data_IF_990571237122
#
_entry.id   IF_990571237122
#
_cell.length_a   1.000
_cell.length_b   1.000
_cell.length_c   1.000
_cell.angle_alpha   90.00
_cell.angle_beta   90.00
_cell.angle_gamma   90.00
#
_symmetry.space_group_name_H-M   'P 1'
#
loop_
_entity.id
_entity.type
_entity.pdbx_description
1 polymer ?
#
# COMPACT_ATOMS: atom_id res chain seq x y z
N UNK A 1 -5.08 22.71 -15.32
CA UNK A 1 -5.09 21.74 -16.39
C UNK A 1 -4.14 22.11 -17.26
N UNK A 2 -2.93 21.71 -17.53
CA UNK A 2 -1.72 22.53 -18.74
C UNK A 2 -2.36 20.79 -19.82
N UNK A 3 -2.71 21.33 -20.77
CA UNK A 3 -3.22 20.32 -21.84
C UNK A 3 -1.34 20.15 -22.46
N UNK A 4 -1.22 18.78 -22.42
CA UNK A 4 0.25 18.32 -22.43
C UNK A 4 0.03 18.02 -24.24
N UNK A 5 1.35 19.33 -24.32
CA UNK A 5 2.17 19.02 -25.93
C UNK A 5 2.02 17.66 -26.06
N UNK A 6 1.80 17.28 -26.92
CA UNK A 6 2.60 15.75 -27.88
C UNK A 6 3.99 15.53 -28.38
N UNK A 7 4.51 15.07 -28.50
CA UNK A 7 5.87 15.02 -29.47
C UNK A 7 5.75 15.65 -30.81
N UNK A 8 4.32 14.74 -31.36
CA UNK A 8 4.00 15.67 -32.93
C UNK A 8 3.08 17.17 -32.92
N UNK A 9 2.93 17.06 -31.49
CA UNK A 9 2.85 18.97 -31.73
C UNK A 9 3.80 20.09 -31.31
N UNK A 10 4.18 19.61 -30.73
CA UNK A 10 5.90 20.18 -30.54
C UNK A 10 6.60 20.17 -31.90
N UNK A 11 6.76 19.15 -32.35
CA UNK A 11 7.72 19.11 -33.25
C UNK A 11 6.76 19.88 -34.66
N UNK A 12 5.50 19.68 -34.59
CA UNK A 12 4.70 20.33 -35.79
C UNK A 12 5.22 21.91 -35.60
N UNK A 13 5.01 22.55 -34.11
CA UNK A 13 4.95 24.04 -33.59
C UNK A 13 6.49 24.43 -34.23
N UNK A 14 7.38 23.83 -34.34
CA UNK A 14 8.67 23.91 -33.94
C UNK A 14 9.29 23.99 -35.73
N UNK A 15 8.85 23.01 -36.52
CA UNK A 15 9.28 22.57 -38.05
C UNK A 15 8.33 24.25 -38.76
N UNK A 16 6.66 24.31 -38.60
CA UNK A 16 5.95 25.48 -39.12
C UNK A 16 7.05 26.75 -38.60
N UNK A 17 7.28 26.78 -36.94
CA UNK A 17 8.48 28.08 -37.16
C UNK A 17 10.08 28.11 -37.70
N UNK A 18 10.21 26.95 -38.22
CA UNK A 18 12.07 27.30 -38.68
C UNK A 18 11.86 28.48 -39.98
N UNK A 19 13.06 29.19 -39.92
CA UNK A 19 13.53 30.33 -40.78
C UNK A 19 13.49 29.27 -42.35
N UNK A 20 12.92 29.69 -43.51
CA UNK A 20 12.45 29.44 -44.83
C UNK A 20 14.00 28.89 -45.64
N UNK A 21 14.64 29.28 -44.63
CA UNK A 21 16.08 29.23 -45.68
C UNK A 21 16.57 27.47 -44.67
N UNK A 22 16.25 27.14 -44.12
CA UNK A 22 16.46 25.51 -43.32
C UNK A 22 15.45 24.66 -43.66
N UNK A 23 16.12 23.74 -44.44
CA UNK A 23 15.40 22.45 -44.36
C UNK A 23 14.93 21.39 -43.51
N UNK A 24 13.77 21.75 -43.47
CA UNK A 24 12.97 20.60 -42.49
C UNK A 24 12.20 19.56 -42.52
N UNK A 25 12.46 19.17 -43.27
CA UNK A 25 12.43 17.53 -44.17
C UNK A 25 12.89 16.06 -43.22
N UNK A 26 12.32 15.33 -43.12
CA UNK A 26 12.38 14.57 -42.22
C UNK A 26 13.96 14.09 -42.44
N UNK A 27 15.11 13.69 -41.64
CA UNK A 27 16.45 13.58 -42.33
C UNK A 27 17.64 14.30 -42.15
N UNK A 28 16.56 15.94 -42.20
CA UNK A 28 17.80 17.06 -42.30
C UNK A 28 18.32 17.30 -40.88
N UNK A 29 19.55 17.93 -40.88
CA UNK A 29 20.81 17.94 -40.16
C UNK A 29 19.44 19.14 -38.84
N UNK A 30 18.66 19.67 -38.94
CA UNK A 30 17.64 20.41 -38.33
C UNK A 30 16.52 19.82 -37.67
N UNK A 31 15.98 19.18 -38.58
CA UNK A 31 14.91 17.51 -38.12
C UNK A 31 15.55 16.97 -37.14
N UNK A 32 16.79 16.36 -37.20
CA UNK A 32 17.59 15.36 -36.52
C UNK A 32 17.43 16.19 -34.91
N UNK A 33 18.43 17.30 -34.88
CA UNK A 33 19.22 18.01 -33.68
C UNK A 33 17.78 18.29 -32.95
N UNK A 34 16.19 18.66 -33.45
CA UNK A 34 15.32 19.09 -32.57
C UNK A 34 14.35 18.04 -32.37
N UNK A 35 14.44 16.72 -32.81
CA UNK A 35 13.59 15.89 -32.48
C UNK A 35 13.71 14.80 -31.37
N UNK A 36 15.28 14.90 -31.15
CA UNK A 36 15.54 14.46 -29.91
C UNK A 36 15.59 15.18 -28.48
N UNK A 37 15.92 16.43 -28.97
CA UNK A 37 15.31 17.67 -27.59
C UNK A 37 13.75 17.51 -27.59
N UNK A 38 12.73 17.79 -28.08
CA UNK A 38 11.48 17.40 -28.15
C UNK A 38 10.62 16.01 -27.33
N UNK A 39 11.26 15.48 -27.77
CA UNK A 39 11.09 14.10 -27.55
C UNK A 39 11.35 13.99 -25.58
N UNK A 40 12.35 14.68 -25.19
CA UNK A 40 12.62 14.90 -24.19
C UNK A 40 11.30 16.01 -23.41
N UNK A 41 11.33 17.22 -24.24
CA UNK A 41 10.61 18.12 -23.91
C UNK A 41 8.57 17.66 -23.47
N UNK A 42 8.31 16.55 -24.35
CA UNK A 42 7.15 16.08 -24.43
C UNK A 42 7.33 15.20 -23.35
N UNK A 43 8.34 14.66 -22.64
CA UNK A 43 8.42 13.60 -21.29
C UNK A 43 8.34 14.53 -20.31
N UNK A 44 9.04 15.62 -20.36
CA UNK A 44 9.04 16.59 -19.20
C UNK A 44 6.97 17.11 -19.04
N UNK A 45 6.23 17.65 -19.99
CA UNK A 45 5.64 17.70 -19.64
C UNK A 45 4.31 16.50 -19.06
N UNK A 46 4.92 15.08 -19.41
CA UNK A 46 4.07 14.10 -19.01
C UNK A 46 4.52 14.17 -17.39
N UNK A 47 5.87 14.55 -17.08
CA UNK A 47 5.86 14.32 -15.79
C UNK A 47 5.77 15.24 -14.70
N UNK A 48 5.21 16.44 -15.75
CA UNK A 48 4.62 17.98 -14.91
C UNK A 48 2.87 17.38 -14.47
N UNK A 49 2.47 16.81 -15.73
CA UNK A 49 0.74 16.61 -15.04
C UNK A 49 0.74 15.32 -14.15
N UNK A 50 1.99 14.21 -14.24
CA UNK A 50 1.55 13.52 -13.04
C UNK A 50 2.13 13.83 -11.26
N UNK A 51 2.93 15.09 -11.49
CA UNK A 51 3.35 16.21 -10.21
C UNK A 51 1.69 16.47 -9.70
N UNK A 52 0.94 16.80 -10.82
CA UNK A 52 -0.13 17.80 -10.59
C UNK A 52 -1.06 17.16 -10.16
N UNK A 53 -1.58 15.75 -10.92
CA UNK A 53 -1.98 14.53 -10.27
C UNK A 53 -1.73 14.28 -8.65
N UNK A 54 -0.40 14.05 -8.55
CA UNK A 54 0.17 14.04 -7.14
C UNK A 54 -0.36 14.85 -6.23
N UNK A 55 -0.30 16.24 -6.45
CA UNK A 55 -0.76 17.28 -5.75
C UNK A 55 -2.06 17.21 -5.08
N UNK A 56 -3.42 16.65 -5.48
CA UNK A 56 -4.47 16.60 -4.84
C UNK A 56 -4.97 15.18 -4.21
N UNK A 57 -5.74 14.81 -3.04
CA UNK A 57 -6.05 13.95 -2.14
C UNK A 57 -7.17 13.08 -3.44
N UNK A 58 -7.58 14.30 -4.57
CA UNK A 58 -8.30 13.43 -4.98
C UNK A 58 -8.00 12.43 -6.23
N UNK A 59 -6.46 13.10 -6.58
CA UNK A 59 -6.00 12.35 -7.55
C UNK A 59 -4.53 11.35 -7.25
N UNK A 60 -4.02 11.92 -6.17
CA UNK A 60 -2.83 11.03 -5.55
C UNK A 60 -2.94 9.34 -5.39
N UNK A 61 -2.53 8.77 -5.94
CA UNK A 61 -2.11 7.53 -5.49
C UNK A 61 -0.92 6.80 -4.84
N UNK A 62 -1.00 6.13 -3.78
CA UNK A 62 -0.27 5.47 -3.24
C UNK A 62 0.66 6.45 -2.01
N UNK A 63 2.38 6.62 -2.15
CA UNK A 63 3.22 7.35 -1.34
C UNK A 63 2.63 8.74 -1.75
N UNK A 64 2.34 9.03 -2.24
CA UNK A 64 2.10 10.69 -3.18
C UNK A 64 -0.06 10.87 -1.83
N UNK A 65 -0.40 9.90 -1.79
CA UNK A 65 -2.18 9.98 -1.11
C UNK A 65 -1.02 9.90 0.41
N UNK A 66 -0.53 9.17 1.09
CA UNK A 66 -0.17 9.23 1.99
C UNK A 66 0.45 10.80 2.33
N UNK A 67 1.39 11.03 1.86
CA UNK A 67 1.92 12.31 2.30
C UNK A 67 0.84 13.22 2.12
N UNK A 68 0.27 13.21 1.43
CA UNK A 68 -1.29 13.67 1.31
C UNK A 68 -2.14 14.30 2.20
N UNK A 69 -2.58 12.87 2.41
CA UNK A 69 -3.45 12.15 4.37
C UNK A 69 -2.89 12.72 5.16
N UNK A 70 -1.16 12.67 4.93
CA UNK A 70 -0.62 13.39 6.53
C UNK A 70 -0.76 14.84 6.63
N UNK A 71 -0.85 15.66 5.59
CA UNK A 71 -1.03 17.24 5.66
C UNK A 71 -2.51 17.35 6.71
N UNK A 72 -3.66 16.19 6.69
CA UNK A 72 -4.39 16.11 7.35
C UNK A 72 -4.97 15.42 8.68
N UNK A 73 -3.44 15.02 9.62
CA UNK A 73 -3.69 14.23 10.29
C UNK A 73 -4.12 12.88 10.19
N UNK A 74 -4.53 12.40 8.99
CA UNK A 74 -4.93 10.93 8.45
C UNK A 74 -3.48 9.90 7.48
N UNK A 75 -3.20 9.10 8.65
CA UNK A 75 -2.57 7.70 7.97
C UNK A 75 -3.23 7.01 7.90
N UNK A 76 -2.16 6.26 6.82
CA UNK A 76 -2.83 4.63 6.38
C UNK A 76 -2.75 3.45 7.41
N UNK A 77 -4.25 2.96 7.39
CA UNK A 77 -4.19 2.22 8.22
C UNK A 77 -2.89 0.48 7.63
N UNK A 78 -2.09 -0.19 8.86
CA UNK A 78 -0.78 -0.80 8.84
C UNK A 78 -2.24 -2.01 8.29
N UNK A 79 -1.36 -3.26 7.60
CA UNK A 79 -1.67 -4.16 7.80
C UNK A 79 -1.72 -4.78 9.07
N UNK A 80 -2.61 -5.93 9.98
CA UNK A 80 -2.46 -6.26 11.04
C UNK A 80 -2.44 -7.81 11.08
N UNK A 81 -1.90 -8.49 11.68
CA UNK A 81 -1.41 -9.89 11.27
C UNK A 81 -2.95 -10.83 12.37
N UNK A 82 -2.77 -12.26 12.03
CA UNK A 82 -3.97 -12.63 12.40
C UNK A 82 -3.28 -13.83 13.38
N UNK A 83 -4.19 -13.75 14.82
CA UNK A 83 -3.86 -14.58 15.93
C UNK A 83 -4.65 -15.25 16.19
N UNK A 84 -4.59 -16.52 16.24
CA UNK A 84 -5.24 -17.91 17.32
C UNK A 84 -4.62 -18.04 18.86
N UNK A 85 -5.81 -17.96 19.07
CA UNK A 85 -5.71 -19.21 20.27
C UNK A 85 -4.69 -20.53 20.12
N UNK A 86 -4.18 -21.31 21.09
CA UNK A 86 -3.56 -21.76 20.82
C UNK A 86 -3.10 -23.28 22.30
N UNK A 87 -3.40 -24.62 22.24
CA UNK A 87 -3.40 -25.46 22.94
C UNK A 87 -2.46 -26.02 22.62
N UNK A 88 -1.89 -27.12 23.82
CA UNK A 88 -0.25 -27.47 23.81
C UNK A 88 -1.00 -28.60 24.75
N UNK A 89 -0.30 -29.54 24.37
CA UNK A 89 -0.17 -31.58 25.29
C UNK A 89 1.21 -31.64 25.65
N UNK A 90 1.86 -31.67 26.73
CA UNK A 90 2.89 -31.69 26.96
C UNK A 90 3.48 -30.83 27.69
N UNK A 91 5.05 -30.22 27.46
CA UNK A 91 5.63 -29.12 28.15
C UNK A 91 5.16 -28.16 27.05
N UNK A 92 4.70 -27.09 27.40
CA UNK A 92 4.72 -25.69 27.28
C UNK A 92 6.27 -25.04 26.14
N UNK A 93 5.84 -24.45 25.06
CA UNK A 93 7.23 -23.89 24.45
C UNK A 93 6.88 -23.16 25.37
N UNK A 94 8.52 -22.59 24.50
CA UNK A 94 8.52 -20.95 24.90
C UNK A 94 8.37 -19.90 24.09
N UNK A 95 7.84 -18.41 24.58
CA UNK A 95 7.49 -17.60 23.25
C UNK A 95 8.45 -16.98 22.71
N UNK A 96 8.18 -16.93 21.27
CA UNK A 96 9.04 -16.56 20.36
C UNK A 96 9.04 -17.72 19.62
N UNK A 97 8.93 -19.20 20.32
CA UNK A 97 8.65 -20.21 19.06
C UNK A 97 8.18 -20.24 17.51
N UNK A 98 8.34 -20.73 16.92
CA UNK A 98 7.93 -21.14 15.78
C UNK A 98 7.51 -22.26 15.07
N UNK A 99 5.53 -22.16 15.02
CA UNK A 99 5.01 -22.90 14.00
C UNK A 99 4.54 -22.78 12.61
N UNK A 100 4.22 -23.90 12.08
CA UNK A 100 3.94 -24.10 10.35
C UNK A 100 2.91 -24.53 10.40
N UNK A 101 2.03 -24.16 9.32
CA UNK A 101 1.11 -25.04 8.86
C UNK A 101 0.29 -24.22 7.91
N UNK A 102 -0.11 -25.34 6.78
CA UNK A 102 -0.69 -24.87 5.39
C UNK A 102 0.12 -23.39 4.58
N UNK A 103 1.48 -24.31 4.54
CA UNK A 103 2.34 -23.09 4.24
C UNK A 103 2.81 -21.46 4.27
N UNK A 104 2.42 -21.42 6.18
CA UNK A 104 2.50 -20.31 6.58
C UNK A 104 3.12 -20.59 7.91
N UNK A 105 4.04 -19.14 8.57
CA UNK A 105 4.69 -19.37 9.58
C UNK A 105 3.71 -18.47 10.62
N UNK A 106 4.05 -18.98 11.79
CA UNK A 106 3.20 -18.46 13.07
C UNK A 106 4.13 -18.31 14.22
N UNK A 107 4.09 -17.72 15.31
CA UNK A 107 5.20 -16.68 16.41
C UNK A 107 4.66 -17.31 17.44
N UNK A 108 4.94 -17.99 18.17
CA UNK A 108 4.11 -18.09 19.96
C UNK A 108 4.42 -16.73 20.69
N UNK A 109 3.24 -15.97 21.27
CA UNK A 109 2.77 -14.62 21.42
C UNK A 109 2.54 -15.47 23.24
N UNK A 110 2.03 -13.65 24.05
CA UNK A 110 1.63 -13.83 24.83
C UNK A 110 1.21 -12.62 25.11
N UNK A 111 -0.46 -12.54 25.26
CA UNK A 111 -0.77 -11.68 26.18
C UNK A 111 -0.62 -11.31 27.64
N UNK A 112 0.05 -10.72 27.78
CA UNK A 112 0.41 -10.67 29.78
C UNK A 112 -0.75 -10.11 30.21
N UNK A 113 -1.69 -9.52 29.76
CA UNK A 113 -2.58 -8.87 30.44
C UNK A 113 -3.74 -10.15 30.65
N UNK A 114 -3.96 -10.12 29.18
CA UNK A 114 -5.17 -11.57 29.33
C UNK A 114 -4.97 -12.88 29.96
N UNK A 115 -3.27 -12.88 30.19
CA UNK A 115 -2.84 -14.28 30.00
C UNK A 115 -2.98 -15.35 29.23
N UNK A 116 -3.09 -15.07 27.89
CA UNK A 116 -3.28 -15.72 27.08
C UNK A 116 -2.45 -16.06 26.01
N UNK A 117 -2.06 -17.22 25.50
CA UNK A 117 -0.97 -17.22 24.70
C UNK A 117 -1.45 -17.59 23.29
N UNK A 118 -1.27 -17.03 22.28
CA UNK A 118 -1.60 -17.55 20.95
C UNK A 118 -0.64 -17.41 19.95
N UNK A 119 -0.63 -17.77 18.90
CA UNK A 119 0.44 -18.00 17.42
C UNK A 119 0.26 -16.83 16.83
N UNK A 120 0.80 -15.47 16.79
CA UNK A 120 0.47 -14.58 15.33
C UNK A 120 1.33 -15.05 14.08
N UNK A 121 0.35 -14.56 13.21
CA UNK A 121 1.18 -15.13 11.82
C UNK A 121 2.18 -13.90 11.38
N UNK A 122 3.04 -14.84 10.70
CA UNK A 122 5.03 -13.78 10.25
C UNK A 122 3.98 -13.03 9.71
N UNK A 123 3.42 -13.13 8.41
CA UNK A 123 2.96 -12.29 7.47
C UNK A 123 1.74 -11.25 7.98
N UNK A 124 1.60 -10.29 7.63
CA UNK A 124 0.31 -9.47 8.07
C UNK A 124 -0.55 -9.50 7.06
N UNK A 125 -1.96 -9.53 6.96
CA UNK A 125 -2.91 -9.60 5.97
C UNK A 125 -3.74 -10.56 6.20
N UNK A 126 -4.94 -10.45 5.61
CA UNK A 126 -6.10 -11.13 5.41
C UNK A 126 -5.99 -12.82 5.31
N UNK A 127 -4.89 -13.31 4.69
CA UNK A 127 -4.30 -14.90 4.21
C UNK A 127 -3.83 -15.31 5.50
N UNK A 128 -3.98 -14.66 6.54
CA UNK A 128 -3.63 -15.14 7.83
C UNK A 128 -4.98 -16.23 8.86
N UNK A 129 -5.97 -15.83 8.19
CA UNK A 129 -7.32 -16.19 8.51
C UNK A 129 -7.72 -17.30 8.65
N UNK A 130 -7.50 -17.82 7.68
CA UNK A 130 -8.55 -19.43 7.23
C UNK A 130 -7.59 -20.77 7.65
N UNK A 131 -6.88 -20.75 8.52
CA UNK A 131 -6.68 -21.72 9.41
C UNK A 131 -8.23 -22.28 10.31
N UNK A 132 -8.39 -23.60 10.74
CA UNK A 132 -8.92 -23.97 11.17
C UNK A 132 -9.02 -24.54 12.36
N UNK A 133 -9.83 -24.17 13.68
CA UNK A 133 -9.38 -24.45 15.05
C UNK A 133 -9.48 -26.21 14.88
N UNK A 134 -8.29 -26.68 15.82
CA UNK A 134 -7.92 -28.06 15.73
C UNK A 134 -6.98 -28.57 14.90
N UNK A 135 -7.03 -27.49 13.80
CA UNK A 135 -5.12 -27.86 13.19
C UNK A 135 -4.16 -27.76 13.89
N UNK A 136 -3.26 -28.77 13.22
CA UNK A 136 -1.57 -29.08 14.02
C UNK A 136 -1.12 -28.05 13.71
N UNK A 137 -0.36 -27.39 14.78
CA UNK A 137 0.73 -26.24 14.81
C UNK A 137 1.43 -27.47 14.95
N UNK A 138 2.49 -27.46 13.74
CA UNK A 138 3.67 -27.93 13.73
C UNK A 138 5.29 -27.42 14.04
N UNK A 139 6.02 -27.73 14.94
CA UNK A 139 7.26 -26.98 15.26
C UNK A 139 8.05 -26.78 14.38
N UNK A 140 8.68 -25.41 14.34
CA UNK A 140 9.65 -25.52 13.18
C UNK A 140 10.69 -26.09 13.80
N UNK A 141 11.66 -26.07 15.02
CA UNK A 141 12.24 -26.84 15.70
C UNK A 141 11.59 -27.92 16.59
N UNK A 142 12.35 -28.69 16.98
CA UNK A 142 11.95 -30.26 17.81
C UNK A 142 11.48 -28.79 18.94
N UNK A 143 10.97 -29.14 19.78
CA UNK A 143 10.75 -28.87 21.00
C UNK A 143 10.55 -29.90 22.17
N UNK A 144 11.79 -29.93 22.72
CA UNK A 144 12.19 -31.65 23.87
C UNK A 144 10.48 -31.32 24.87
N UNK A 145 9.83 -32.44 24.72
CA UNK A 145 8.85 -32.73 25.86
C UNK A 145 7.56 -32.18 25.23
N UNK A 146 7.60 -31.33 24.66
CA UNK A 146 5.95 -30.71 23.33
C UNK A 146 6.01 -32.37 22.47
N UNK A 147 4.23 -32.40 23.32
CA UNK A 147 3.56 -34.02 22.09
C UNK A 147 3.06 -33.22 21.35
N UNK A 148 1.77 -32.15 21.51
CA UNK A 148 1.29 -31.51 20.29
C UNK A 148 0.88 -30.17 20.11
N UNK A 149 1.01 -29.74 19.31
CA UNK A 149 0.10 -27.94 19.69
C UNK A 149 -0.69 -27.81 18.71
N UNK A 150 -1.95 -27.23 18.29
CA UNK A 150 -3.26 -27.36 17.86
C UNK A 150 -3.79 -25.63 17.87
N UNK A 151 -3.79 -25.36 16.66
CA UNK A 151 -4.62 -24.01 16.68
C UNK A 151 -5.85 -23.81 17.54
N UNK A 152 -6.34 -23.19 18.19
CA UNK A 152 -7.75 -22.77 18.66
C UNK A 152 -8.22 -21.96 17.60
N UNK A 153 -9.10 -21.00 18.31
CA UNK A 153 -10.26 -20.01 17.83
C UNK A 153 -9.41 -18.97 17.22
N UNK A 154 -9.56 -18.14 16.18
CA UNK A 154 -9.41 -16.94 15.56
C UNK A 154 -9.72 -15.83 16.68
N UNK A 155 -8.36 -15.35 17.66
CA UNK A 155 -8.42 -14.47 18.57
C UNK A 155 -8.74 -13.36 18.14
N UNK A 156 -7.71 -13.28 17.02
CA UNK A 156 -8.04 -11.46 16.72
C UNK A 156 -7.50 -11.57 15.21
N UNK A 157 -8.45 -10.87 13.87
CA UNK A 157 -8.20 -11.25 12.55
C UNK A 157 -7.49 -10.20 11.73
N UNK A 158 -6.42 -11.28 11.40
CA UNK A 158 -5.85 -10.01 10.28
C UNK A 158 -6.62 -9.54 9.28
N UNK A 159 -5.89 -8.09 9.05
CA UNK A 159 -6.10 -7.30 7.88
C UNK A 159 -5.46 -7.20 6.66
N UNK A 160 -5.81 -6.76 5.73
CA UNK A 160 -4.92 -5.69 4.18
C UNK A 160 -4.42 -4.31 5.24
N UNK A 161 -3.55 -4.23 4.64
CA UNK A 161 -3.00 -2.76 4.33
C UNK A 161 -4.70 -1.70 3.78
N UNK A 162 -4.85 -0.69 4.52
CA UNK A 162 -5.41 -0.13 3.54
C UNK A 162 -5.44 0.57 2.42
N UNK A 163 -6.62 0.05 1.49
CA UNK A 163 -6.15 1.08 0.11
C UNK A 163 -6.46 2.18 0.42
N UNK A 164 -6.02 2.50 -1.38
CA UNK A 164 -5.92 4.28 -1.87
C UNK A 164 -7.45 4.50 -1.47
N UNK A 165 -8.59 4.04 -1.83
CA UNK A 165 -9.88 4.29 -2.26
C UNK A 165 -10.16 4.77 -0.95
N UNK A 166 -10.23 3.86 0.51
CA UNK A 166 -10.24 3.94 1.92
C UNK A 166 -9.82 5.25 2.42
N UNK A 167 -8.74 5.15 2.28
CA UNK A 167 -7.86 5.86 2.74
C UNK A 167 -8.41 7.64 1.84
N UNK A 168 -8.64 7.52 1.00
CA UNK A 168 -9.10 8.92 0.25
C UNK A 168 -10.21 9.32 1.05
N UNK A 169 -10.93 8.42 0.89
CA UNK A 169 -12.50 8.79 1.73
C UNK A 169 -12.03 8.96 3.06
N UNK A 170 -11.45 8.77 3.85
CA UNK A 170 -11.43 9.19 5.51
C UNK A 170 -10.84 10.48 5.20
N UNK A 171 -9.70 10.76 4.28
CA UNK A 171 -9.19 12.23 4.63
C UNK A 171 -10.08 13.45 3.56
N UNK A 172 -10.99 13.12 3.42
CA UNK A 172 -12.72 13.60 2.36
C UNK A 172 -13.37 13.88 3.72
N UNK A 173 -13.85 12.58 4.29
CA UNK A 173 -14.67 12.92 5.54
C UNK A 173 -14.05 13.81 6.51
N UNK A 174 -12.55 13.86 6.95
CA UNK A 174 -12.00 14.86 8.10
C UNK A 174 -11.88 16.01 7.17
N UNK A 175 -11.70 16.21 5.93
CA UNK A 175 -11.80 17.57 5.28
C UNK A 175 -13.19 18.39 5.68
N UNK A 176 -14.24 17.55 5.34
CA UNK A 176 -15.72 18.17 5.19
C UNK A 176 -16.02 18.30 6.64
N UNK A 177 -15.41 17.86 7.52
CA UNK A 177 -15.50 18.14 9.20
C UNK A 177 -16.41 17.44 9.55
N UNK A 178 -16.96 17.46 11.13
CA UNK A 178 -18.06 16.75 11.53
C UNK A 178 -19.41 18.15 10.86
N UNK A 179 -20.40 17.40 9.85
CA UNK A 179 -21.12 17.93 9.34
C UNK A 179 -21.78 18.46 10.50
N UNK A 180 -22.24 20.08 10.56
CA UNK A 180 -22.17 20.93 11.41
C UNK A 180 -23.92 20.29 12.47
N UNK A 181 -23.36 19.66 13.07
CA UNK A 181 -24.56 19.08 14.32
C UNK A 181 -24.62 20.34 15.66
N UNK A 182 -24.03 21.68 14.88
CA UNK A 182 -23.96 22.90 15.51
C UNK A 182 -25.51 23.32 15.32
N UNK A 183 -26.67 22.97 15.16
CA UNK A 183 -28.17 23.57 15.52
C UNK A 183 -29.11 22.58 15.92
N UNK A 184 -29.31 22.51 17.51
CA UNK A 184 -30.13 22.26 17.99
C UNK A 184 -30.09 22.36 19.14
N UNK A 185 -29.86 23.38 19.61
CA UNK A 185 -29.96 23.87 21.03
C UNK A 185 -30.83 25.81 20.59
N UNK A 186 -32.13 25.53 20.45
CA UNK A 186 -33.29 26.27 20.75
C UNK A 186 -34.53 25.86 21.41
#
# INVERSE_FOLDING_TARGET
MFEADTYEQLLADVLANAPQEIDTRQGSIFYDAVSGILLKVAKLYTDLDLIVEMCSVATATDEALDVRAGEYGVYRLAATRAKYLVEFEGKMPKVGERFYTDGQYFVLRQDVDASVYYLEAEVAGSAGNDIYSGTAAVPVNNIEGLEAATFGLLYDSGSDAENDDSLRLRVQEKIAGPAANGNQQH
#
